data_IF_499827359201
#
_entry.id   IF_499827359201
#
_cell.length_a   1.000
_cell.length_b   1.000
_cell.length_c   1.000
_cell.angle_alpha   90.00
_cell.angle_beta   90.00
_cell.angle_gamma   90.00
#
_symmetry.space_group_name_H-M   'P 1'
#
loop_
_entity.id
_entity.type
_entity.pdbx_description
1 polymer ?
#
# COMPACT_ATOMS: atom_id res chain seq x y z
N UNK A 1 -17.25 -4.11 -13.75
CA UNK A 1 -17.03 -4.80 -12.51
C UNK A 1 -16.03 -6.18 -13.12
N UNK A 2 -16.18 -6.93 -14.49
CA UNK A 2 -14.73 -7.66 -14.14
C UNK A 2 -13.35 -6.48 -15.00
N UNK A 3 -13.67 -5.46 -15.42
CA UNK A 3 -12.63 -4.75 -15.28
C UNK A 3 -11.91 -4.17 -13.90
N UNK A 4 -12.72 -3.83 -12.98
CA UNK A 4 -12.30 -4.08 -11.48
C UNK A 4 -11.24 -4.87 -11.35
N UNK A 5 -11.61 -6.19 -11.32
CA UNK A 5 -11.14 -7.45 -10.62
C UNK A 5 -9.80 -7.37 -11.41
N UNK A 6 -10.22 -7.37 -12.90
CA UNK A 6 -8.43 -7.93 -13.48
C UNK A 6 -7.72 -6.71 -13.25
N UNK A 7 -7.77 -5.12 -12.75
CA UNK A 7 -7.02 -4.43 -12.34
C UNK A 7 -6.64 -4.52 -10.86
N UNK A 8 -7.93 -4.62 -9.72
CA UNK A 8 -7.71 -4.86 -8.79
C UNK A 8 -6.51 -6.19 -8.85
N UNK A 9 -7.12 -7.29 -9.37
CA UNK A 9 -5.99 -8.54 -8.84
C UNK A 9 -4.03 -8.49 -9.80
N UNK A 10 -4.38 -7.42 -10.57
CA UNK A 10 -2.36 -6.92 -11.05
C UNK A 10 -2.41 -5.98 -9.47
N UNK A 11 -3.02 -4.73 -9.63
CA UNK A 11 -2.27 -4.08 -8.28
C UNK A 11 -2.10 -4.79 -7.02
N UNK A 12 -2.87 -6.04 -6.76
CA UNK A 12 -2.84 -6.76 -5.87
C UNK A 12 -1.28 -7.37 -5.80
N UNK A 13 -1.29 -8.18 -6.77
CA UNK A 13 0.18 -8.68 -6.81
C UNK A 13 1.47 -7.99 -7.12
N UNK A 14 1.36 -6.21 -8.07
CA UNK A 14 2.45 -5.67 -7.80
C UNK A 14 2.92 -5.23 -6.82
N UNK A 15 1.88 -4.85 -5.24
CA UNK A 15 1.78 -4.32 -4.23
C UNK A 15 2.92 -5.74 -3.46
N UNK A 16 2.05 -7.29 -3.54
CA UNK A 16 2.59 -8.54 -3.27
C UNK A 16 4.39 -8.68 -3.35
N UNK A 17 4.97 -8.04 -4.78
CA UNK A 17 5.45 -8.22 -5.13
C UNK A 17 7.20 -6.96 -4.33
N UNK A 18 6.07 -6.03 -4.48
CA UNK A 18 6.98 -4.86 -3.68
C UNK A 18 7.39 -4.74 -2.53
N UNK A 19 6.26 -5.68 -1.47
CA UNK A 19 6.35 -5.86 -0.12
C UNK A 19 7.61 -7.30 0.18
N UNK A 20 7.37 -8.12 -0.62
CA UNK A 20 8.24 -9.15 -0.83
C UNK A 20 9.90 -8.39 -1.10
N UNK A 21 10.50 -8.06 -1.99
CA UNK A 21 11.34 -7.30 -2.60
C UNK A 21 11.81 -6.34 -1.14
N UNK A 22 11.24 -5.86 -0.49
CA UNK A 22 11.19 -4.92 0.36
C UNK A 22 11.34 -5.35 1.86
N UNK A 23 10.89 -6.39 2.35
CA UNK A 23 11.24 -7.54 2.86
C UNK A 23 12.96 -8.17 3.00
N UNK A 24 12.56 -8.78 1.91
CA UNK A 24 14.43 -9.27 2.05
C UNK A 24 15.16 -8.58 1.42
N UNK A 25 15.30 -7.33 1.10
CA UNK A 25 15.91 -6.13 0.94
C UNK A 25 16.55 -5.88 2.80
N UNK A 26 15.48 -4.74 2.92
CA UNK A 26 15.86 -4.36 4.47
C UNK A 26 15.86 -5.18 6.01
N UNK A 27 14.98 -6.80 5.62
CA UNK A 27 15.98 -7.20 6.60
C UNK A 27 17.26 -8.34 6.43
N UNK A 28 18.19 -8.20 5.49
CA UNK A 28 19.12 -8.33 5.06
C UNK A 28 20.34 -7.16 5.27
N UNK A 29 19.83 -5.96 5.03
CA UNK A 29 21.12 -4.85 5.24
C UNK A 29 20.39 -4.06 6.93
N UNK A 30 21.19 -3.85 7.30
CA UNK A 30 21.53 -2.82 8.56
C UNK A 30 20.93 -1.21 8.23
N UNK A 31 20.04 -0.77 8.79
CA UNK A 31 19.58 0.72 8.23
C UNK A 31 20.63 1.73 8.47
N UNK A 32 21.04 2.29 7.27
CA UNK A 32 21.96 3.40 7.31
C UNK A 32 21.33 4.57 6.74
N UNK A 33 21.94 5.65 6.37
CA UNK A 33 21.46 7.02 5.21
C UNK A 33 21.12 6.18 3.98
N UNK A 34 22.23 5.16 3.63
CA UNK A 34 21.73 4.67 2.08
C UNK A 34 20.83 3.96 2.09
N UNK A 35 20.00 2.93 2.74
CA UNK A 35 19.54 2.18 3.32
C UNK A 35 18.32 3.05 3.47
N UNK A 36 17.87 3.57 3.94
CA UNK A 36 16.73 4.69 4.12
C UNK A 36 16.44 5.43 2.71
N UNK A 37 17.59 5.95 2.33
CA UNK A 37 16.98 6.65 1.10
C UNK A 37 16.57 6.02 -0.02
N UNK A 38 17.44 4.19 -0.31
CA UNK A 38 16.67 3.39 -1.23
C UNK A 38 14.92 2.95 -0.71
N UNK A 39 15.17 2.91 0.38
CA UNK A 39 13.38 2.58 1.33
C UNK A 39 12.91 3.89 0.92
N UNK A 40 13.03 5.01 0.86
CA UNK A 40 12.00 6.22 1.00
C UNK A 40 11.64 5.75 -1.12
N UNK A 41 12.43 5.78 -2.03
CA UNK A 41 12.28 5.39 -3.07
C UNK A 41 11.59 4.13 -3.03
N UNK A 42 11.80 3.21 -2.63
CA UNK A 42 10.81 2.00 -2.47
C UNK A 42 9.70 2.59 -1.98
N UNK A 43 9.02 3.27 -1.08
CA UNK A 43 8.26 3.77 -0.68
C UNK A 43 6.99 4.83 -1.43
N UNK A 44 8.31 5.63 -2.35
CA UNK A 44 7.64 6.08 -3.22
C UNK A 44 7.15 5.64 -4.51
N UNK A 45 7.86 4.31 -4.94
CA UNK A 45 7.03 2.67 -5.92
C UNK A 45 6.00 2.43 -5.52
N UNK A 46 5.51 2.16 -4.22
CA UNK A 46 4.56 2.02 -3.61
C UNK A 46 3.27 2.29 -3.64
N UNK A 47 3.46 3.74 -3.36
CA UNK A 47 2.32 4.70 -3.02
C UNK A 47 1.84 4.81 -4.65
N UNK A 48 3.33 5.39 -5.59
CA UNK A 48 3.18 5.56 -7.16
C UNK A 48 2.22 4.23 -7.85
N UNK A 49 2.13 3.23 -7.04
CA UNK A 49 2.00 1.95 -8.42
C UNK A 49 0.60 2.42 -7.94
N UNK A 50 -0.52 2.28 -6.70
CA UNK A 50 -1.20 2.40 -6.31
C UNK A 50 -2.25 4.04 -6.92
N UNK A 51 -1.34 5.60 -6.98
CA UNK A 51 -1.98 5.78 -7.76
C UNK A 51 -2.08 5.94 -9.45
N UNK A 52 -1.13 5.03 -10.22
CA UNK A 52 -0.71 4.96 -11.23
C UNK A 52 -1.52 3.86 -11.60
N UNK A 53 -2.16 3.00 -11.27
CA UNK A 53 -3.46 1.96 -11.37
C UNK A 53 -4.39 2.45 -11.68
N UNK A 54 -4.91 3.49 -11.05
CA UNK A 54 -5.86 4.32 -10.93
C UNK A 54 -5.85 5.25 -11.73
N UNK A 55 -5.19 6.14 -12.11
CA UNK A 55 -5.04 6.66 -13.30
C UNK A 55 -5.05 6.46 -14.93
N UNK A 56 -4.17 5.16 -14.92
CA UNK A 56 -4.34 4.46 -16.09
C UNK A 56 -5.50 4.21 -16.46
N UNK A 57 -6.40 3.10 -15.53
CA UNK A 57 -7.06 2.34 -16.00
C UNK A 57 -8.81 3.22 -16.20
N UNK A 58 -8.68 4.57 -16.08
CA UNK A 58 -10.06 5.42 -16.32
C UNK A 58 -11.23 4.73 -15.53
N UNK A 59 -11.17 4.53 -14.21
CA UNK A 59 -11.86 3.67 -13.41
C UNK A 59 -13.05 4.42 -13.17
N UNK A 60 -14.61 4.48 -13.24
CA UNK A 60 -15.29 4.75 -11.93
C UNK A 60 -15.09 4.96 -10.75
N UNK A 61 -15.43 5.54 -9.91
CA UNK A 61 -15.42 5.85 -8.42
C UNK A 61 -15.79 4.42 -7.73
N UNK A 62 -17.08 3.72 -8.12
CA UNK A 62 -17.13 2.66 -7.29
C UNK A 62 -15.79 1.47 -8.20
N UNK A 63 -15.72 1.53 -9.10
CA UNK A 63 -14.69 0.61 -9.28
C UNK A 63 -13.17 0.87 -9.04
N UNK A 64 -12.72 2.41 -8.76
CA UNK A 64 -11.41 2.62 -8.04
C UNK A 64 -11.56 2.13 -6.55
N UNK A 65 -12.81 2.17 -6.23
CA UNK A 65 -12.69 1.70 -4.15
C UNK A 65 -12.72 -0.09 -4.81
N UNK A 66 -13.24 -0.30 -4.83
CA UNK A 66 -13.09 -2.53 -5.30
C UNK A 66 -11.19 -2.29 -5.20
N UNK A 67 -10.86 -1.66 -6.12
CA UNK A 67 -9.65 -1.98 -7.07
C UNK A 67 -8.27 -1.50 -5.68
N UNK A 68 -8.40 -0.25 -5.47
CA UNK A 68 -8.36 0.08 -3.73
C UNK A 68 -8.25 -0.94 -3.06
N UNK A 69 -9.14 -1.49 -2.59
CA UNK A 69 -9.48 -2.75 -1.78
C UNK A 69 -8.77 -3.62 -1.77
N UNK A 70 -8.29 -4.48 -2.99
CA UNK A 70 -8.06 -5.37 -3.30
C UNK A 70 -6.82 -5.18 -3.58
N UNK A 71 -6.10 -3.95 -3.70
CA UNK A 71 -4.87 -3.89 -3.50
C UNK A 71 -4.21 -3.70 -2.30
N UNK A 72 -4.90 -3.14 -1.34
CA UNK A 72 -4.53 -3.48 -0.04
C UNK A 72 -5.18 -5.05 0.72
N UNK A 73 -5.21 -5.87 -0.11
CA UNK A 73 -5.65 -7.19 0.28
C UNK A 73 -4.49 -7.89 1.09
N UNK A 74 -3.17 -7.92 0.47
CA UNK A 74 -1.66 -8.48 1.82
C UNK A 74 -1.91 -7.63 3.20
N UNK A 75 -2.16 -6.41 2.78
CA UNK A 75 -2.60 -5.94 4.54
C UNK A 75 -3.59 -6.42 4.94
N UNK A 76 -4.75 -6.50 4.38
CA UNK A 76 -6.27 -6.97 4.79
C UNK A 76 -6.08 -8.52 5.64
N UNK A 77 -5.06 -9.52 4.82
CA UNK A 77 -4.53 -10.55 5.35
C UNK A 77 -3.56 -10.85 6.14
N UNK A 78 -2.95 -9.97 6.27
CA UNK A 78 -1.98 -10.04 7.37
C UNK A 78 -2.71 -9.11 9.12
N UNK A 79 -3.37 -8.44 8.51
CA UNK A 79 -4.33 -7.74 9.74
C UNK A 79 -5.20 -8.64 10.36
N UNK A 80 -5.73 -9.33 9.61
CA UNK A 80 -6.71 -10.27 10.61
C UNK A 80 -5.68 -11.54 11.35
N UNK A 81 -4.48 -12.01 10.78
CA UNK A 81 -3.82 -12.72 12.22
C UNK A 81 -3.41 -11.72 13.16
N UNK A 82 -2.98 -10.28 12.86
CA UNK A 82 -2.39 -9.79 13.85
C UNK A 82 -3.49 -9.03 14.95
N UNK A 83 -4.74 -8.97 14.52
CA UNK A 83 -5.43 -8.69 15.67
C UNK A 83 -5.77 -9.64 16.49
N UNK A 84 -5.46 -11.05 15.61
CA UNK A 84 -6.13 -12.49 17.01
C UNK A 84 -5.10 -12.46 17.75
N UNK A 85 -3.75 -12.40 17.22
CA UNK A 85 -2.09 -12.25 18.07
C UNK A 85 -2.27 -10.87 19.17
N UNK A 86 -2.68 -9.54 19.10
CA UNK A 86 -2.80 -8.94 19.82
C UNK A 86 -3.72 -9.02 21.14
N UNK A 87 -5.09 -9.33 20.14
CA UNK A 87 -6.03 -9.70 20.81
C UNK A 87 -6.47 -10.72 22.29
N UNK A 88 -6.59 -12.17 21.17
CA UNK A 88 -6.39 -13.03 22.13
C UNK A 88 -4.94 -13.62 22.32
N UNK A 89 -4.16 -13.75 22.27
CA UNK A 89 -2.61 -14.39 22.36
C UNK A 89 -2.23 -13.20 23.27
N UNK A 90 -2.61 -11.87 23.37
CA UNK A 90 -2.10 -10.97 24.14
C UNK A 90 -0.44 -10.42 23.60
N UNK A 91 0.26 -10.60 22.68
CA UNK A 91 1.17 -10.55 22.23
C UNK A 91 1.43 -9.65 21.32
N UNK A 92 1.45 -8.29 21.55
CA UNK A 92 0.96 -6.94 20.36
C UNK A 92 3.02 -6.88 19.64
N UNK A 93 3.98 -7.42 20.34
CA UNK A 93 5.15 -7.20 19.53
C UNK A 93 5.21 -8.43 18.29
N UNK A 94 4.63 -9.79 18.54
CA UNK A 94 4.33 -10.32 17.16
C UNK A 94 3.20 -10.19 16.72
N UNK A 95 2.33 -9.78 16.58
CA UNK A 95 1.65 -8.67 16.23
C UNK A 95 1.77 -7.80 15.37
N UNK A 96 2.94 -7.14 15.14
CA UNK A 96 3.61 -6.09 14.50
C UNK A 96 4.51 -7.02 13.63
N UNK A 97 5.09 -7.63 13.97
CA UNK A 97 6.05 -8.69 13.28
C UNK A 97 5.49 -9.22 12.24
N UNK A 98 3.97 -9.98 12.56
CA UNK A 98 3.50 -10.44 11.30
C UNK A 98 2.75 -9.31 10.51
N UNK A 99 2.81 -7.96 10.65
CA UNK A 99 2.81 -6.94 9.66
C UNK A 99 3.63 -6.47 9.12
N UNK A 100 5.09 -6.69 9.69
CA UNK A 100 6.63 -6.07 9.06
C UNK A 100 6.06 -6.44 7.69
N UNK A 101 6.34 -7.18 6.63
CA UNK A 101 6.23 -7.67 5.33
C UNK A 101 5.32 -6.24 4.45
N UNK A 102 4.33 -5.91 5.20
CA UNK A 102 3.46 -4.84 4.58
C UNK A 102 3.75 -3.24 4.89
N UNK A 103 4.48 -3.68 6.27
CA UNK A 103 5.08 -2.41 6.27
C UNK A 103 6.93 -1.64 5.88
N UNK A 104 7.02 -2.83 5.58
CA UNK A 104 8.79 -2.82 5.70
C UNK A 104 9.24 -1.85 4.28
N UNK A 105 7.89 -2.09 3.13
CA UNK A 105 8.12 -0.67 2.11
C UNK A 105 7.57 0.86 2.43
N UNK A 106 7.16 0.83 3.91
CA UNK A 106 6.70 2.26 4.12
C UNK A 106 7.55 3.04 5.62
N UNK A 107 8.29 2.02 6.22
CA UNK A 107 9.38 2.18 7.22
C UNK A 107 9.91 3.53 7.17
N UNK A 108 10.50 3.93 6.08
CA UNK A 108 11.20 5.53 5.99
C UNK A 108 10.06 6.45 6.39
N UNK A 109 8.86 6.24 6.69
CA UNK A 109 7.72 7.39 6.64
C UNK A 109 8.00 7.16 7.90
N UNK A 110 7.63 6.32 8.41
CA UNK A 110 7.59 5.73 10.18
C UNK A 110 8.90 6.54 10.83
N UNK A 111 9.90 6.28 10.67
CA UNK A 111 11.65 6.63 11.13
C UNK A 111 11.45 8.15 11.03
N UNK A 112 10.77 8.70 9.64
CA UNK A 112 11.14 10.38 9.54
C UNK A 112 9.77 10.48 10.82
N UNK A 113 8.45 10.23 11.18
CA UNK A 113 8.09 10.81 11.97
C UNK A 113 8.01 10.41 13.77
N UNK A 114 9.42 9.91 13.52
CA UNK A 114 9.38 8.84 14.80
C UNK A 114 8.76 8.56 15.78
N UNK A 115 7.51 7.38 15.17
CA UNK A 115 5.80 6.84 15.64
C UNK A 115 6.27 5.17 15.90
N UNK A 116 5.88 5.28 16.94
CA UNK A 116 5.68 3.56 17.17
C UNK A 116 5.33 2.89 16.16
N UNK A 117 5.60 1.47 15.76
CA UNK A 117 5.09 0.55 14.67
C UNK A 117 3.99 0.05 15.89
N UNK A 118 2.60 0.51 15.09
CA UNK A 118 1.28 -0.20 15.96
C UNK A 118 0.54 -0.78 14.55
N UNK A 119 -0.61 -1.62 14.90
CA UNK A 119 -0.96 -2.32 14.21
C UNK A 119 -2.16 -1.15 13.16
N UNK A 120 -2.64 -0.05 13.82
CA UNK A 120 -3.18 1.40 13.49
C UNK A 120 -2.45 1.70 12.50
N UNK A 121 -1.20 1.29 12.34
CA UNK A 121 -0.60 2.00 11.09
C UNK A 121 -0.78 1.30 9.76
N UNK A 122 -1.27 -0.06 10.07
CA UNK A 122 -1.70 -0.91 8.69
C UNK A 122 -3.02 0.01 8.05
N UNK A 123 -3.96 0.14 9.03
CA UNK A 123 -4.97 0.76 8.55
C UNK A 123 -4.95 2.51 8.08
N UNK A 124 -4.23 2.76 8.56
CA UNK A 124 -3.51 4.20 7.98
C UNK A 124 -3.03 4.31 6.11
N UNK A 125 -1.94 2.96 6.38
CA UNK A 125 -1.36 2.55 4.78
C UNK A 125 -2.59 1.85 3.93
N UNK A 126 -3.48 1.30 4.38
CA UNK A 126 -4.63 0.70 3.12
C UNK A 126 -5.33 1.91 2.96
N UNK A 127 -5.43 3.44 4.02
CA UNK A 127 -6.78 3.93 3.44
C UNK A 127 -5.71 5.19 3.04
N UNK A 128 -4.90 5.08 2.52
CA UNK A 128 -3.81 6.16 1.66
C UNK A 128 -3.47 5.33 0.63
N UNK A 129 -3.53 3.95 0.43
CA UNK A 129 -3.34 3.42 -1.05
C UNK A 129 -5.03 3.40 -1.58
N UNK A 130 -6.36 3.41 -0.70
CA UNK A 130 -7.66 3.61 -1.85
C UNK A 130 -7.52 4.83 -2.10
N UNK A 131 -7.22 5.76 -1.42
CA UNK A 131 -7.33 7.51 -1.45
C UNK A 131 -6.41 7.21 -2.69
N UNK A 132 -5.29 6.82 -3.14
CA UNK A 132 -4.33 7.04 -3.95
C UNK A 132 -4.51 6.41 -5.50
N UNK A 133 -5.58 5.11 -5.25
CA UNK A 133 -6.38 5.10 -6.46
C UNK A 133 -7.71 5.40 -7.04
N UNK A 134 -8.32 6.18 -5.63
CA UNK A 134 -9.43 6.92 -6.13
C UNK A 134 -9.00 8.69 -6.93
N UNK A 135 -8.16 8.70 -6.16
CA UNK A 135 -7.57 10.55 -6.65
C UNK A 135 -6.62 9.81 -8.21
N UNK A 136 -6.44 8.79 -8.23
CA UNK A 136 -5.64 9.14 -9.73
C UNK A 136 -6.46 8.99 -10.94
N UNK A 137 -7.56 8.09 -10.49
CA UNK A 137 -8.58 7.84 -11.24
C UNK A 137 -9.68 9.11 -11.61
N UNK A 138 -9.95 9.83 -10.27
CA UNK A 138 -10.29 11.21 -10.60
C UNK A 138 -9.60 12.33 -11.62
N UNK A 139 -8.30 12.29 -11.32
CA UNK A 139 -7.45 13.46 -11.98
C UNK A 139 -7.46 12.51 -13.30
N UNK A 140 -7.33 11.63 -13.67
CA UNK A 140 -7.49 10.95 -15.44
C UNK A 140 -9.40 11.36 -15.91
N UNK A 141 -9.77 11.42 -15.05
CA UNK A 141 -11.96 11.74 -15.28
C UNK A 141 -11.69 13.65 -15.62
N UNK A 142 -10.75 13.96 -15.15
CA UNK A 142 -10.75 15.97 -15.19
C UNK A 142 -9.83 16.12 -16.88
N UNK A 143 -8.75 15.09 -16.62
CA UNK A 143 -7.94 15.64 -17.87
C UNK A 143 -8.49 14.83 -19.40
N UNK A 144 -9.20 13.91 -19.33
CA UNK A 144 -10.28 13.31 -20.05
C UNK A 144 -10.95 14.40 -20.68
N UNK A 145 -11.67 15.05 -19.44
CA UNK A 145 -12.84 16.44 -19.65
C UNK A 145 -11.76 17.04 -20.84
N UNK A 146 -10.81 17.57 -20.55
CA UNK A 146 -10.55 19.11 -20.61
C UNK A 146 -9.60 19.18 -22.36
N UNK A 147 -9.19 17.56 -22.38
CA UNK A 147 -8.75 17.48 -23.78
C UNK A 147 -9.81 17.09 -24.76
N UNK A 148 -11.04 16.62 -24.43
CA UNK A 148 -12.44 16.81 -24.96
C UNK A 148 -13.30 17.75 -25.47
N UNK A 149 -12.96 19.40 -24.65
CA UNK A 149 -13.28 20.02 -24.55
C UNK A 149 -12.65 21.12 -25.94
N UNK A 150 -11.30 20.48 -25.92
CA UNK A 150 -10.55 21.76 -26.82
C UNK A 150 -10.60 20.91 -28.77
#
# INVERSE_FOLDING_TARGET
>A
MQKAFNVGERLFFDVLIICLISFVYFKTVPMNNITFFIGSIMCLIYFGINFYMGYKNNLKASEALIVGIMGCGVGLFLSFFAIYVQVVLNCPNTAVWILMPYFISTIPIIDFFNKDLTILYAFQIMLINILLVISGSFIKNIVNRLINKS
#
